data_IF_660536201789
#
_entry.id   IF_660536201789
#
_cell.length_a   1.000
_cell.length_b   1.000
_cell.length_c   1.000
_cell.angle_alpha   90.00
_cell.angle_beta   90.00
_cell.angle_gamma   90.00
#
_symmetry.space_group_name_H-M   'P 1'
#
loop_
_entity.id
_entity.type
_entity.pdbx_description
1 polymer ?
#
# COMPACT_ATOMS: atom_id res chain seq x y z
N UNK A 1 -9.04 23.79 -11.21
CA UNK A 1 -10.03 24.14 -11.74
C UNK A 1 -9.99 24.49 -13.55
N UNK A 2 -11.10 23.37 -13.38
CA UNK A 2 -11.20 22.91 -15.08
C UNK A 2 -12.69 23.31 -15.29
N UNK A 3 -13.57 23.80 -14.36
CA UNK A 3 -14.95 23.69 -14.65
C UNK A 3 -15.62 24.46 -15.59
N UNK A 4 -14.70 25.61 -16.34
CA UNK A 4 -15.33 26.24 -17.36
C UNK A 4 -14.71 25.88 -19.41
N UNK A 5 -13.93 24.91 -19.30
CA UNK A 5 -13.28 24.77 -20.63
C UNK A 5 -14.35 24.03 -21.33
N UNK A 6 -14.25 24.47 -22.83
CA UNK A 6 -15.41 23.71 -23.75
C UNK A 6 -14.62 23.17 -24.09
N UNK A 7 -13.27 23.08 -23.86
CA UNK A 7 -12.75 22.04 -24.45
C UNK A 7 -11.26 21.49 -23.76
N UNK A 8 -11.30 19.80 -24.07
CA UNK A 8 -10.32 19.21 -22.75
C UNK A 8 -8.92 18.77 -23.75
N UNK A 9 -8.07 19.60 -24.16
CA UNK A 9 -7.12 19.60 -24.80
C UNK A 9 -5.95 18.41 -24.22
N UNK A 10 -5.69 17.39 -24.89
CA UNK A 10 -4.78 16.22 -24.30
C UNK A 10 -3.50 16.54 -25.32
N UNK A 11 -2.64 17.12 -24.48
CA UNK A 11 -1.27 16.95 -24.89
C UNK A 11 -0.83 15.28 -25.79
N UNK A 12 -0.30 15.19 -26.70
CA UNK A 12 0.10 13.68 -27.28
C UNK A 12 1.15 13.71 -26.50
N UNK A 13 1.52 11.92 -26.15
CA UNK A 13 2.64 11.63 -25.34
C UNK A 13 3.81 11.97 -26.12
N UNK A 14 5.16 12.12 -25.29
CA UNK A 14 6.27 12.72 -25.99
C UNK A 14 6.68 11.14 -26.56
N UNK A 15 6.43 9.89 -26.00
CA UNK A 15 6.99 8.73 -25.74
C UNK A 15 6.29 7.79 -26.92
N UNK A 16 6.99 6.79 -27.44
CA UNK A 16 6.37 5.88 -28.37
C UNK A 16 5.85 4.92 -27.74
N UNK A 17 4.62 4.68 -27.98
CA UNK A 17 3.97 3.12 -27.89
C UNK A 17 3.70 2.38 -28.86
N UNK A 18 3.78 0.66 -28.16
CA UNK A 18 3.41 -0.07 -28.81
C UNK A 18 3.00 -1.35 -28.31
N UNK A 19 2.22 -1.90 -29.46
CA UNK A 19 1.22 -3.29 -28.57
C UNK A 19 2.85 -4.33 -28.10
N UNK A 20 2.25 -4.79 -26.98
CA UNK A 20 3.63 -5.46 -26.33
C UNK A 20 2.63 -7.08 -25.80
N UNK A 21 3.52 -7.78 -25.96
CA UNK A 21 2.93 -9.60 -25.69
C UNK A 21 1.94 -10.26 -26.85
N UNK A 22 1.23 -11.29 -26.27
CA UNK A 22 0.34 -11.56 -26.98
C UNK A 22 -1.13 -11.16 -26.57
N UNK A 23 -0.92 -10.45 -25.40
CA UNK A 23 -1.90 -9.39 -25.12
C UNK A 23 -2.63 -7.98 -26.10
N UNK A 24 -1.45 -7.89 -26.88
CA UNK A 24 -1.11 -6.87 -27.70
C UNK A 24 -1.53 -5.53 -27.20
N UNK A 25 -1.42 -5.61 -25.66
CA UNK A 25 -1.17 -4.04 -24.62
C UNK A 25 -0.31 -3.05 -25.19
N UNK A 26 -0.60 -1.89 -25.22
CA UNK A 26 0.10 -0.16 -25.54
C UNK A 26 0.50 -0.20 -24.53
N UNK A 27 1.96 -0.30 -24.54
CA UNK A 27 3.40 -0.28 -23.16
C UNK A 27 4.21 0.78 -24.02
N UNK A 28 4.91 1.48 -23.11
CA UNK A 28 5.93 2.00 -23.86
C UNK A 28 6.94 1.14 -23.71
N UNK A 29 7.55 0.75 -25.09
CA UNK A 29 8.24 -0.06 -25.37
C UNK A 29 10.11 0.26 -24.82
N UNK A 30 10.39 1.46 -25.29
CA UNK A 30 11.46 1.83 -25.05
C UNK A 30 11.62 2.48 -23.77
N UNK A 31 10.96 2.73 -22.95
CA UNK A 31 11.47 3.09 -21.72
C UNK A 31 11.00 2.06 -20.50
N UNK A 32 10.57 1.13 -20.52
CA UNK A 32 9.97 -0.34 -20.18
C UNK A 32 10.55 -1.22 -20.93
N UNK A 33 11.54 -1.60 -21.35
CA UNK A 33 11.78 -2.65 -22.27
C UNK A 33 11.59 -3.95 -21.75
N UNK A 34 12.07 -4.28 -20.44
CA UNK A 34 11.99 -5.63 -20.08
C UNK A 34 10.51 -5.36 -19.09
N UNK A 35 9.85 -4.53 -18.92
CA UNK A 35 8.52 -4.90 -18.16
C UNK A 35 7.53 -5.27 -19.87
N UNK A 36 7.55 -4.80 -20.59
CA UNK A 36 7.23 -5.26 -22.18
C UNK A 36 7.54 -6.52 -22.11
N UNK A 37 8.50 -7.02 -22.41
CA UNK A 37 8.64 -8.66 -22.33
C UNK A 37 7.96 -9.19 -21.57
N UNK A 38 7.37 -8.99 -20.49
CA UNK A 38 6.80 -9.67 -19.53
C UNK A 38 5.27 -9.59 -19.70
N UNK A 39 4.59 -9.00 -20.60
CA UNK A 39 3.27 -8.25 -20.51
C UNK A 39 1.77 -9.22 -20.78
N UNK A 40 2.44 -10.44 -20.89
CA UNK A 40 1.08 -11.81 -20.98
C UNK A 40 1.44 -12.11 -19.73
N UNK A 41 2.36 -12.03 -18.92
CA UNK A 41 2.80 -12.88 -17.56
C UNK A 41 2.24 -11.95 -16.48
N UNK A 42 2.00 -10.39 -16.38
CA UNK A 42 1.48 -9.66 -15.80
C UNK A 42 0.01 -9.93 -16.06
N UNK A 43 -0.69 -9.51 -14.53
CA UNK A 43 -2.25 -9.16 -14.31
C UNK A 43 -2.49 -7.72 -14.67
N UNK A 44 -3.40 -7.31 -15.77
CA UNK A 44 -3.77 -5.53 -15.74
C UNK A 44 -5.26 -5.62 -15.57
N UNK A 45 -5.25 -4.68 -14.87
CA UNK A 45 -6.59 -3.81 -14.06
C UNK A 45 -7.17 -2.58 -14.78
N UNK A 46 -8.07 -2.67 -15.61
CA UNK A 46 -8.32 -1.60 -16.95
C UNK A 46 -9.84 -1.04 -16.15
N UNK A 47 -10.17 -2.13 -14.93
CA UNK A 47 -11.35 -1.54 -14.48
C UNK A 47 -11.34 -0.72 -13.29
N UNK A 48 -10.39 0.29 -13.06
CA UNK A 48 -10.13 1.14 -12.31
C UNK A 48 -11.33 2.48 -12.93
N UNK A 49 -11.77 3.07 -12.20
CA UNK A 49 -12.41 4.52 -11.75
C UNK A 49 -11.96 5.24 -10.83
N UNK A 50 -12.04 6.86 -10.91
CA UNK A 50 -11.75 7.62 -9.86
C UNK A 50 -12.28 9.03 -10.31
N UNK A 51 -12.83 9.63 -9.22
CA UNK A 51 -13.12 10.95 -9.44
C UNK A 51 -12.85 11.88 -9.03
N UNK A 52 -11.20 11.32 -8.06
CA UNK A 52 -10.56 12.10 -7.16
C UNK A 52 -9.50 13.44 -7.87
N UNK A 53 -9.82 14.56 -7.95
CA UNK A 53 -9.10 15.63 -9.09
C UNK A 53 -7.93 16.50 -8.20
N UNK A 54 -8.02 15.68 -7.21
CA UNK A 54 -6.31 16.16 -6.22
C UNK A 54 -5.66 15.17 -6.00
N UNK A 55 -4.30 15.40 -5.90
CA UNK A 55 -3.52 14.46 -5.87
C UNK A 55 -3.64 13.65 -4.44
N UNK A 56 -3.87 14.19 -3.09
CA UNK A 56 -3.86 13.61 -2.05
C UNK A 56 -5.27 12.85 -1.96
N UNK A 57 -6.67 12.69 -2.56
CA UNK A 57 -7.90 11.87 -2.39
C UNK A 57 -7.44 10.97 -3.39
N UNK A 58 -6.56 11.14 -5.07
CA UNK A 58 -5.94 9.35 -5.31
C UNK A 58 -5.47 9.25 -5.13
N UNK A 59 -4.45 9.33 -4.59
CA UNK A 59 -3.01 9.06 -3.79
C UNK A 59 -3.77 7.83 -2.57
N UNK A 60 -5.01 8.53 -1.45
CA UNK A 60 -5.57 7.38 -0.53
C UNK A 60 -7.11 6.88 -1.59
N UNK A 61 -7.43 7.05 -2.47
CA UNK A 61 -8.07 6.10 -3.33
C UNK A 61 -7.35 4.79 -4.08
N UNK A 62 -6.20 5.42 -4.41
CA UNK A 62 -5.16 4.02 -5.18
C UNK A 62 -4.80 3.23 -4.21
N UNK A 63 -4.74 3.26 -2.64
CA UNK A 63 -3.94 3.01 -1.65
C UNK A 63 -5.42 1.45 -0.80
N UNK A 64 -6.46 2.71 -0.80
CA UNK A 64 -7.15 2.24 0.14
C UNK A 64 -8.90 1.79 -0.16
N UNK A 65 -8.61 2.12 -1.87
CA UNK A 65 -9.94 1.87 -2.46
C UNK A 65 -11.29 3.35 -2.05
N UNK A 66 -10.45 4.42 -1.28
CA UNK A 66 -11.64 4.95 -1.08
C UNK A 66 -10.76 6.52 -1.10
N UNK A 67 -11.49 7.69 -1.27
CA UNK A 67 -10.84 9.19 -1.27
C UNK A 67 -10.79 9.35 0.05
N UNK A 68 -12.04 9.00 0.86
CA UNK A 68 -11.93 9.02 2.35
C UNK A 68 -10.78 8.12 3.07
N UNK A 69 -10.26 8.95 4.20
CA UNK A 69 -8.93 8.34 4.93
C UNK A 69 -9.76 7.23 5.68
N UNK A 70 -9.30 6.52 6.78
CA UNK A 70 -10.10 5.44 7.46
C UNK A 70 -10.21 3.85 7.15
N UNK A 71 -10.24 3.54 5.92
CA UNK A 71 -10.16 2.17 5.09
C UNK A 71 -8.74 1.40 5.02
N UNK A 72 -8.53 0.49 5.51
CA UNK A 72 -7.19 -0.49 5.11
C UNK A 72 -6.85 -0.10 3.92
N UNK A 73 -5.08 0.00 3.95
CA UNK A 73 -4.26 -0.02 2.74
C UNK A 73 -4.46 -1.32 1.96
N UNK A 74 -3.94 -1.02 1.02
CA UNK A 74 -3.49 -2.33 -0.10
C UNK A 74 -2.41 -3.23 0.97
N UNK A 75 -1.59 -2.69 1.52
CA UNK A 75 -0.03 -3.42 2.11
C UNK A 75 -0.88 -3.88 3.54
N UNK A 76 -1.77 -3.18 4.21
CA UNK A 76 -2.53 -3.67 5.55
C UNK A 76 -3.31 -5.25 5.00
N UNK A 77 -4.49 -5.10 3.73
CA UNK A 77 -5.07 -6.53 3.34
C UNK A 77 -3.69 -7.22 3.38
N UNK A 78 -2.76 -7.18 2.25
CA UNK A 78 -2.02 -7.83 1.92
C UNK A 78 -1.48 -8.74 3.51
N UNK A 79 -1.22 -7.47 4.84
CA UNK A 79 -0.45 -7.80 5.72
C UNK A 79 -1.74 -8.85 6.44
N UNK A 80 -2.71 -8.85 6.39
CA UNK A 80 -3.61 -9.48 7.44
C UNK A 80 -3.88 -10.69 6.67
N UNK A 81 -4.38 -10.73 5.28
CA UNK A 81 -4.57 -12.05 4.13
C UNK A 81 -3.02 -13.03 4.18
N UNK A 82 -2.13 -12.46 3.91
CA UNK A 82 -1.06 -13.73 3.46
C UNK A 82 -0.39 -13.83 5.15
N UNK A 83 -0.36 -12.97 6.11
CA UNK A 83 0.37 -13.04 7.18
C UNK A 83 2.00 -12.64 6.93
N UNK A 84 2.98 -13.01 7.87
CA UNK A 84 4.11 -13.12 7.75
C UNK A 84 4.83 -14.07 8.14
N UNK A 85 5.84 -14.30 6.84
CA UNK A 85 6.71 -15.13 6.60
C UNK A 85 8.04 -15.25 8.24
N UNK A 86 8.18 -13.86 8.78
CA UNK A 86 8.82 -13.69 9.53
C UNK A 86 8.70 -13.41 10.72
N UNK A 87 9.06 -13.79 12.24
CA UNK A 87 8.29 -13.04 13.32
C UNK A 87 9.23 -12.35 14.26
N UNK A 88 10.12 -11.75 13.69
CA UNK A 88 11.59 -11.06 13.85
C UNK A 88 11.07 -9.14 13.57
N UNK A 89 10.04 -9.34 12.33
CA UNK A 89 10.16 -7.76 11.53
C UNK A 89 8.81 -7.63 11.37
N UNK A 90 8.78 -6.92 11.28
CA UNK A 90 6.98 -5.89 10.61
C UNK A 90 6.68 -6.92 9.41
N UNK A 91 5.69 -7.06 8.96
CA UNK A 91 4.86 -7.64 7.75
C UNK A 91 4.96 -6.34 6.73
N UNK A 92 4.61 -5.43 7.24
CA UNK A 92 4.15 -4.58 6.07
C UNK A 92 5.42 -3.28 6.72
N UNK A 93 6.37 -2.89 5.70
CA UNK A 93 7.23 -1.88 5.82
C UNK A 93 6.87 -0.95 4.83
N UNK A 94 7.27 0.43 4.86
CA UNK A 94 7.34 1.34 4.21
C UNK A 94 8.54 2.12 4.17
N UNK A 95 8.43 2.15 2.81
CA UNK A 95 9.99 3.09 2.42
C UNK A 95 9.54 4.18 2.20
N UNK A 96 10.21 5.57 2.99
CA UNK A 96 10.26 6.95 2.70
C UNK A 96 11.38 7.15 1.90
N UNK A 97 11.26 7.63 0.79
CA UNK A 97 12.45 8.56 -0.16
C UNK A 97 12.63 9.70 0.18
N UNK A 98 14.27 9.90 0.69
CA UNK A 98 14.49 11.15 0.91
C UNK A 98 14.61 11.86 -0.45
N UNK A 99 14.00 13.05 -1.04
CA UNK A 99 14.19 13.59 -1.89
C UNK A 99 15.27 14.53 -2.17
N UNK A 100 15.68 14.55 -3.15
CA UNK A 100 17.54 15.58 -3.55
C UNK A 100 16.83 16.88 -3.73
N UNK A 101 15.55 17.41 -4.01
CA UNK A 101 15.20 18.46 -4.24
C UNK A 101 13.97 18.57 -3.08
N UNK A 102 13.99 19.46 -2.42
CA UNK A 102 13.11 20.05 -0.70
C UNK A 102 12.66 21.09 -0.69
N UNK A 103 12.71 21.85 -1.91
CA UNK A 103 12.11 23.08 -2.63
C UNK A 103 10.33 22.93 -2.21
N UNK A 104 10.17 21.97 -2.95
CA UNK A 104 8.71 20.98 -3.12
C UNK A 104 8.24 19.86 -2.40
N UNK A 105 8.92 19.62 -1.30
CA UNK A 105 8.51 18.56 -0.89
C UNK A 105 7.11 18.81 -0.37
N UNK A 106 6.07 17.43 -0.84
CA UNK A 106 5.13 17.46 0.16
C UNK A 106 5.21 15.73 0.93
N UNK A 107 4.26 16.33 1.95
CA UNK A 107 4.50 15.40 3.31
C UNK A 107 3.25 14.17 2.77
N UNK A 108 4.07 13.25 3.02
CA UNK A 108 3.46 12.11 3.02
C UNK A 108 2.92 11.59 4.17
N UNK A 109 1.72 11.70 4.32
CA UNK A 109 1.49 11.26 5.56
C UNK A 109 1.35 9.87 5.66
N UNK A 110 1.21 9.24 7.20
CA UNK A 110 0.84 7.87 7.18
C UNK A 110 -0.17 7.29 7.60
N UNK A 111 -1.44 8.43 7.48
CA UNK A 111 -2.58 8.22 6.90
C UNK A 111 -2.74 6.87 5.67
N UNK A 112 -1.82 6.96 4.34
CA UNK A 112 -1.90 6.14 3.58
C UNK A 112 -1.29 5.07 3.74
N UNK A 113 -0.95 4.24 5.22
CA UNK A 113 -0.43 3.24 5.11
C UNK A 113 -1.16 2.49 6.54
N UNK A 114 -2.57 3.04 6.77
CA UNK A 114 -3.40 2.70 8.28
C UNK A 114 -4.01 1.22 7.90
N UNK A 115 -4.09 0.80 9.08
CA UNK A 115 -4.35 -0.28 8.96
C UNK A 115 -6.27 -0.19 9.07
N UNK A 116 -6.35 1.06 9.30
CA UNK A 116 -7.87 1.61 9.44
C UNK A 116 -8.64 0.53 10.47
N UNK A 117 -9.63 -0.72 10.00
CA UNK A 117 -10.74 -0.91 11.31
C UNK A 117 -10.08 -2.34 11.01
N UNK A 118 -8.40 -2.81 10.42
CA UNK A 118 -7.81 -3.61 10.62
C UNK A 118 -6.55 -3.72 12.19
N UNK A 119 -6.99 -5.07 12.91
CA UNK A 119 -5.66 -4.80 14.34
C UNK A 119 -4.12 -4.22 13.72
N UNK A 120 -4.22 -3.16 14.65
CA UNK A 120 -2.62 -2.25 14.52
C UNK A 120 -1.43 -2.87 14.43
N UNK A 121 -1.13 -4.37 14.18
CA UNK A 121 -0.10 -5.20 13.45
C UNK A 121 0.08 -5.30 12.27
N UNK A 122 -1.00 -4.48 11.54
CA UNK A 122 -0.91 -4.30 10.15
C UNK A 122 -1.06 -2.99 9.49
N UNK A 123 -0.55 -2.80 10.57
CA UNK A 123 -0.43 -1.08 10.05
C UNK A 123 1.08 -0.78 9.62
N UNK A 124 1.10 -0.33 8.29
CA UNK A 124 2.18 0.06 7.71
C UNK A 124 3.66 0.50 8.75
N UNK A 125 4.73 -0.14 8.71
CA UNK A 125 6.15 0.38 9.48
C UNK A 125 6.57 1.42 8.95
N UNK A 126 6.78 2.64 8.80
CA UNK A 126 7.99 3.54 8.04
C UNK A 126 9.42 3.54 8.32
N UNK A 127 10.12 2.92 7.76
CA UNK A 127 11.59 2.99 7.38
C UNK A 127 12.51 3.75 7.21
N UNK A 128 13.75 4.75 7.99
CA UNK A 128 14.26 5.77 7.52
C UNK A 128 14.96 5.38 6.90
N UNK A 129 15.28 6.38 5.60
CA UNK A 129 16.80 5.79 4.89
C UNK A 129 18.16 6.00 5.82
N UNK A 130 18.07 6.21 6.80
CA UNK A 130 19.47 6.86 7.35
C UNK A 130 19.58 6.69 9.01
N UNK A 131 20.43 6.35 9.86
CA UNK A 131 20.65 6.23 11.01
C UNK A 131 19.53 5.08 12.02
N UNK A 132 18.95 5.30 12.91
CA UNK A 132 17.58 4.13 13.20
C UNK A 132 16.83 4.01 12.41
N UNK A 133 16.20 2.50 11.91
CA UNK A 133 15.35 2.48 10.75
C UNK A 133 14.02 2.56 11.39
N UNK A 134 13.77 2.07 12.62
CA UNK A 134 12.91 2.42 13.53
C UNK A 134 12.90 3.33 14.60
N UNK A 135 12.37 4.40 14.67
CA UNK A 135 12.52 5.75 16.06
C UNK A 135 12.09 4.78 17.35
N UNK A 136 13.43 5.25 18.04
CA UNK A 136 13.19 4.72 19.72
C UNK A 136 13.60 3.28 19.85
N UNK A 137 13.96 2.72 18.74
CA UNK A 137 14.70 1.21 18.85
C UNK A 137 15.55 0.86 19.78
N UNK A 138 16.78 1.78 19.55
CA UNK A 138 17.87 1.81 20.74
C UNK A 138 17.56 2.50 21.36
N UNK A 139 18.47 2.25 22.80
CA UNK A 139 18.03 3.13 24.20
C UNK A 139 19.11 4.30 24.15
N UNK A 140 18.59 5.50 24.33
CA UNK A 140 19.25 6.68 24.32
C UNK A 140 20.42 6.20 25.18
N UNK A 141 22.15 7.37 24.94
CA UNK A 141 23.09 7.17 25.36
C UNK A 141 23.17 7.09 26.99
N UNK A 142 23.69 6.32 27.84
CA UNK A 142 23.61 6.77 29.66
C UNK A 142 21.81 6.13 30.04
N UNK A 143 21.18 5.42 29.19
CA UNK A 143 20.17 4.66 30.05
C UNK A 143 20.54 2.90 29.88
N UNK A 144 20.71 2.57 30.94
CA UNK A 144 20.55 0.93 31.25
C UNK A 144 19.63 0.36 31.13
N UNK A 145 19.64 -0.62 30.21
CA UNK A 145 18.75 -1.60 29.55
C UNK A 145 17.42 -1.76 30.93
N UNK A 146 17.56 -1.61 31.99
CA UNK A 146 16.88 -1.88 33.54
C UNK A 146 15.72 -1.05 33.94
N UNK A 147 16.37 0.32 33.33
CA UNK A 147 15.71 1.21 33.62
C UNK A 147 14.35 1.87 32.69
N UNK A 148 14.77 0.88 31.12
CA UNK A 148 13.18 1.22 30.27
C UNK A 148 12.85 0.14 30.22
N UNK A 149 12.43 -0.93 31.28
CA UNK A 149 11.76 -1.83 31.08
C UNK A 149 10.48 -1.27 32.34
N UNK A 150 10.70 -0.63 32.80
CA UNK A 150 9.52 -0.64 34.03
C UNK A 150 8.38 0.82 33.69
N UNK A 151 8.68 1.22 32.80
CA UNK A 151 7.38 2.10 31.90
C UNK A 151 6.34 0.84 31.47
N UNK A 152 6.83 -0.36 30.57
CA UNK A 152 6.53 -0.70 29.76
C UNK A 152 5.67 -2.05 30.21
N UNK A 153 5.63 -2.47 31.40
CA UNK A 153 5.37 -2.86 32.20
C UNK A 153 4.43 -2.43 33.12
N UNK A 154 4.53 -1.53 33.26
CA UNK A 154 3.47 -0.40 34.13
C UNK A 154 1.87 -0.25 33.06
N UNK A 155 2.62 -0.30 31.69
CA UNK A 155 1.51 0.22 30.82
C UNK A 155 0.67 -1.49 30.59
N UNK A 156 1.31 -2.48 30.44
CA UNK A 156 0.39 -3.71 30.66
C UNK A 156 -0.35 -4.03 31.68
N UNK A 157 -0.38 -3.34 33.12
CA UNK A 157 -0.64 -3.60 33.96
C UNK A 157 -1.91 -3.08 33.86
N UNK A 158 -2.34 -1.85 33.41
CA UNK A 158 -3.63 -1.31 32.95
C UNK A 158 -4.50 -1.25 32.21
N UNK A 159 -4.04 -2.00 31.34
CA UNK A 159 -5.11 -2.97 30.43
C UNK A 159 -5.48 -4.18 30.35
N UNK A 160 -5.00 -4.51 31.24
CA UNK A 160 -5.59 -5.70 31.53
C UNK A 160 -7.13 -6.12 32.09
N UNK A 161 -7.53 -4.64 32.38
CA UNK A 161 -8.73 -4.80 33.43
C UNK A 161 -10.10 -4.38 32.75
N UNK A 162 -9.64 -3.90 31.38
CA UNK A 162 -11.00 -3.71 30.17
C UNK A 162 -10.84 -3.82 28.64
N UNK A 163 -10.72 -4.92 28.80
CA UNK A 163 -11.69 -6.12 27.54
C UNK A 163 -12.00 -6.67 27.99
N UNK A 164 -13.54 -6.87 27.69
CA UNK A 164 -14.07 -7.97 27.51
C UNK A 164 -13.57 -8.53 26.28
N UNK A 165 -13.97 -9.61 25.87
CA UNK A 165 -13.33 -10.73 24.92
C UNK A 165 -14.85 -10.52 23.81
N UNK A 166 -14.69 -9.63 22.58
CA UNK A 166 -15.42 -9.83 21.33
C UNK A 166 -15.30 -11.25 20.76
N UNK A 167 -16.18 -11.78 20.92
CA UNK A 167 -16.90 -13.63 20.29
C UNK A 167 -15.51 -13.10 18.81
N UNK A 168 -14.93 -13.61 18.53
CA UNK A 168 -13.54 -13.97 17.40
C UNK A 168 -14.82 -14.75 16.39
N UNK A 169 -15.07 -13.56 15.23
CA UNK A 169 -15.95 -14.57 14.12
C UNK A 169 -14.92 -16.03 13.64
N UNK A 170 -15.76 -16.84 13.49
CA UNK A 170 -15.61 -17.93 13.12
C UNK A 170 -14.18 -17.64 11.79
N UNK A 171 -12.67 -18.13 11.52
CA UNK A 171 -12.33 -18.36 10.88
C UNK A 171 -13.29 -19.09 9.51
N UNK A 172 -13.33 -18.18 8.59
CA UNK A 172 -14.32 -18.78 7.69
C UNK A 172 -13.49 -19.43 6.80
N UNK A 173 -13.23 -20.82 7.17
CA UNK A 173 -12.58 -21.86 6.02
C UNK A 173 -13.85 -22.39 5.11
N UNK A 174 -13.76 -21.80 4.15
CA UNK A 174 -14.37 -21.85 2.87
C UNK A 174 -14.01 -20.77 2.36
N UNK A 175 -13.00 -20.99 0.39
CA UNK A 175 -13.42 -22.03 -0.26
C UNK A 175 -12.10 -22.45 -0.58
N UNK A 176 -11.91 -23.83 -0.43
CA UNK A 176 -10.92 -24.43 -1.24
C UNK A 176 -11.29 -25.32 -2.47
N UNK A 177 -12.06 -24.51 -2.92
CA UNK A 177 -12.71 -25.72 -4.38
C UNK A 177 -13.59 -25.13 -5.38
N UNK A 178 -13.26 -23.31 -5.41
CA UNK A 178 -13.85 -22.66 -6.19
C UNK A 178 -12.63 -22.66 -7.37
N UNK A 179 -13.12 -23.52 -8.69
CA UNK A 179 -11.71 -23.14 -9.70
C UNK A 179 -12.16 -21.92 -10.06
N UNK A 180 -11.34 -21.12 -10.21
CA UNK A 180 -11.81 -19.58 -10.56
C UNK A 180 -11.92 -20.32 -12.03
N UNK A 181 -12.19 -19.96 -13.07
CA UNK A 181 -12.46 -19.97 -14.08
C UNK A 181 -11.52 -18.88 -15.21
N UNK A 182 -10.92 -20.12 -15.93
CA UNK A 182 -9.92 -19.22 -16.26
C UNK A 182 -10.21 -18.76 -17.91
N UNK A 183 -11.03 -17.22 -17.54
CA UNK A 183 -11.52 -16.43 -18.88
C UNK A 183 -11.02 -15.36 -18.06
N UNK A 184 -9.49 -15.13 -18.58
CA UNK A 184 -8.93 -14.01 -19.13
C UNK A 184 -8.38 -14.41 -20.69
N UNK A 185 -9.35 -13.65 -21.27
CA UNK A 185 -8.38 -13.67 -23.14
C UNK A 185 -9.91 -14.60 -23.83
N UNK A 186 -10.18 -14.13 -25.10
CA UNK A 186 -9.57 -13.02 -25.75
C UNK A 186 -10.80 -11.90 -25.79
N UNK A 187 -10.74 -10.78 -25.47
CA UNK A 187 -11.54 -9.50 -26.43
C UNK A 187 -9.66 -8.72 -27.45
N UNK A 188 -9.38 -9.11 -28.06
CA UNK A 188 -9.32 -9.01 -29.28
C UNK A 188 -9.52 -9.71 -30.74
N UNK A 189 -10.23 -8.73 -30.55
CA UNK A 189 -11.03 -8.78 -32.28
C UNK A 189 -11.69 -7.09 -32.08
N UNK A 190 -10.97 -6.67 -33.69
CA UNK A 190 -12.13 -5.36 -33.91
C UNK A 190 -10.70 -4.29 -33.60
#
# INVERSE_FOLDING_TARGET
MTSGQTRFPVAPSKFKFSQAGKCGLWMNTELLPNLAKNADDICWMRSLNTEAINHEPAICAMQTGNQITGRPCLGSWASYGLGSANDNLPSFVVLIATPTNRDQEQAISSRLWSSGYLPGEHAGVSFRSKGDPILFINNPPGVPRTCASRPLTASTSSTASTTKPWATPKRIRALSSTRWPSACRPACQN
#
